data_IF_896467395081
#
_entry.id   IF_896467395081
#
_cell.length_a   1.000
_cell.length_b   1.000
_cell.length_c   1.000
_cell.angle_alpha   90.00
_cell.angle_beta   90.00
_cell.angle_gamma   90.00
#
_symmetry.space_group_name_H-M   'P 1'
#
loop_
_entity.id
_entity.type
_entity.pdbx_description
1 polymer ?
#
# COMPACT_ATOMS: atom_id res chain seq x y z
N UNK A 1 4.49 -27.94 -0.99
CA UNK A 1 3.06 -27.41 -0.66
C UNK A 1 3.36 -26.73 0.84
N UNK A 2 3.79 -25.37 0.80
CA UNK A 2 3.56 -24.44 1.43
C UNK A 2 2.51 -23.91 1.72
N UNK A 3 1.59 -24.67 2.74
CA UNK A 3 0.53 -23.68 3.37
C UNK A 3 0.92 -22.06 3.99
N UNK A 4 0.76 -21.45 2.91
CA UNK A 4 1.00 -19.96 3.57
C UNK A 4 -0.57 -19.77 4.57
N UNK A 5 -0.01 -19.94 6.08
CA UNK A 5 -0.83 -19.78 6.60
C UNK A 5 -1.34 -18.55 7.03
N UNK A 6 -2.47 -18.12 6.06
CA UNK A 6 -3.21 -16.56 6.30
C UNK A 6 -4.12 -16.50 7.63
N UNK A 7 -2.47 -16.11 8.69
CA UNK A 7 -3.11 -15.20 9.36
C UNK A 7 -4.48 -14.40 9.07
N UNK A 8 -5.25 -14.05 9.80
CA UNK A 8 -6.58 -13.13 9.94
C UNK A 8 -5.55 -11.96 10.40
N UNK A 9 -5.37 -10.85 9.39
CA UNK A 9 -5.01 -9.79 9.62
C UNK A 9 -6.21 -8.86 9.94
N UNK A 10 -6.20 -8.65 11.46
CA UNK A 10 -7.13 -7.66 11.44
C UNK A 10 -6.59 -5.91 11.61
N UNK A 11 -6.99 -5.48 10.61
CA UNK A 11 -6.47 -3.56 10.31
C UNK A 11 -7.83 -3.18 10.56
N UNK A 12 -7.52 -2.14 11.90
CA UNK A 12 -8.43 -0.92 12.25
C UNK A 12 -7.98 0.35 12.04
N UNK A 13 -8.55 0.95 10.48
CA UNK A 13 -8.35 2.19 10.25
C UNK A 13 -9.07 3.40 10.24
N UNK A 14 -8.41 4.64 11.08
CA UNK A 14 -9.00 5.16 11.69
C UNK A 14 -8.77 6.73 10.68
N UNK A 15 -9.96 7.24 10.45
CA UNK A 15 -9.81 8.25 10.02
C UNK A 15 -9.97 9.65 9.90
N UNK A 16 -9.52 11.34 9.93
CA UNK A 16 -9.58 12.08 10.43
C UNK A 16 -11.08 13.07 10.24
N UNK A 17 -11.02 13.99 10.36
CA UNK A 17 -12.38 14.92 10.16
C UNK A 17 -12.28 15.53 8.61
N UNK A 18 -11.20 15.80 8.24
CA UNK A 18 -11.07 15.72 6.29
C UNK A 18 -10.78 14.30 5.68
N UNK A 19 -11.04 13.27 6.67
CA UNK A 19 -11.59 12.12 5.06
C UNK A 19 -9.88 11.12 4.77
N UNK A 20 -8.84 11.70 5.97
CA UNK A 20 -7.26 11.34 5.46
C UNK A 20 -7.12 10.42 6.84
N UNK A 21 -6.34 8.92 6.52
CA UNK A 21 -6.16 8.08 7.04
C UNK A 21 -5.26 8.81 8.48
N UNK A 22 -5.63 8.87 9.88
CA UNK A 22 -5.38 9.53 10.89
C UNK A 22 -3.79 8.28 11.18
N UNK A 23 -4.63 6.99 11.52
CA UNK A 23 -4.01 5.96 11.90
C UNK A 23 -4.67 4.19 11.25
N UNK A 24 -3.43 3.18 11.54
CA UNK A 24 -3.72 2.26 11.59
C UNK A 24 -3.40 1.52 12.48
N UNK A 25 -4.65 0.16 13.03
CA UNK A 25 -4.03 -0.82 14.00
C UNK A 25 -3.84 -1.73 13.56
N UNK A 26 -2.95 -2.91 13.76
CA UNK A 26 -2.73 -4.33 13.20
C UNK A 26 -2.59 -4.96 14.18
N UNK A 27 -3.14 -6.05 14.54
CA UNK A 27 -2.44 -7.31 15.53
C UNK A 27 -1.99 -8.49 14.53
N UNK A 28 -0.89 -9.00 14.42
CA UNK A 28 -0.18 -10.13 14.16
C UNK A 28 0.49 -10.79 15.55
N UNK A 29 0.25 -12.11 15.39
CA UNK A 29 0.37 -13.07 16.08
C UNK A 29 0.70 -12.44 17.42
N UNK A 30 -0.28 -11.96 18.02
CA UNK A 30 -0.65 -11.06 19.29
C UNK A 30 0.42 -9.81 19.58
N UNK A 31 1.26 -9.25 18.83
CA UNK A 31 2.43 -7.76 18.66
C UNK A 31 0.99 -6.91 18.21
N UNK A 32 0.78 -6.03 18.81
CA UNK A 32 0.34 -4.63 18.06
C UNK A 32 0.96 -3.77 17.76
N UNK A 33 0.28 -3.52 16.07
CA UNK A 33 1.19 -2.00 15.57
C UNK A 33 0.12 -1.32 15.22
N UNK A 34 0.65 0.28 15.82
CA UNK A 34 0.34 1.42 15.22
C UNK A 34 0.50 1.81 14.72
N UNK A 35 0.47 2.37 13.40
CA UNK A 35 0.71 3.36 12.30
C UNK A 35 0.23 4.70 12.44
N UNK A 36 0.98 5.88 12.42
CA UNK A 36 0.31 6.97 12.50
C UNK A 36 0.60 7.93 11.64
N UNK A 37 -0.08 8.56 11.11
CA UNK A 37 -0.02 9.54 10.03
C UNK A 37 -0.03 11.20 10.06
N UNK A 38 0.66 11.90 9.82
CA UNK A 38 0.14 13.23 10.01
C UNK A 38 0.06 14.26 8.76
N UNK A 39 -0.05 15.23 8.45
CA UNK A 39 -0.44 15.51 6.61
C UNK A 39 -0.33 16.89 7.09
N UNK A 40 0.65 17.76 5.70
CA UNK A 40 0.69 19.38 5.79
C UNK A 40 0.28 19.31 4.27
N UNK A 41 -0.16 20.78 3.91
CA UNK A 41 -1.04 21.15 2.56
C UNK A 41 -1.73 19.69 1.81
N UNK A 42 -2.31 18.63 2.39
CA UNK A 42 -2.86 17.73 2.08
C UNK A 42 -1.97 16.66 1.72
N UNK A 43 -0.42 16.60 1.94
CA UNK A 43 -0.46 15.74 1.59
C UNK A 43 0.89 15.25 2.87
N UNK A 44 1.14 13.64 3.03
CA UNK A 44 1.40 12.97 3.91
C UNK A 44 3.01 13.68 4.44
N UNK A 45 3.42 14.23 5.67
CA UNK A 45 4.15 14.57 6.10
C UNK A 45 5.43 13.83 7.01
N UNK A 46 4.47 13.05 7.68
CA UNK A 46 5.30 12.02 8.78
C UNK A 46 4.48 10.86 8.96
N UNK A 47 5.06 9.71 9.29
CA UNK A 47 4.34 8.55 9.26
C UNK A 47 5.13 7.70 10.78
N UNK A 48 4.62 7.27 11.38
CA UNK A 48 4.82 6.68 12.61
C UNK A 48 4.51 5.46 12.78
N UNK A 49 5.56 4.29 13.19
CA UNK A 49 4.89 2.95 13.39
C UNK A 49 5.44 2.88 14.49
N UNK A 50 4.85 2.48 15.51
CA UNK A 50 5.06 1.66 16.66
C UNK A 50 4.82 0.26 17.16
N UNK A 51 5.29 -0.69 18.13
CA UNK A 51 5.64 -1.62 18.27
C UNK A 51 4.80 -2.08 19.71
N UNK A 52 3.85 -2.64 19.96
CA UNK A 52 3.24 -2.58 21.76
C UNK A 52 3.56 -1.02 22.63
N UNK A 53 3.61 0.16 21.73
CA UNK A 53 3.51 1.63 22.25
C UNK A 53 5.04 2.26 22.35
N UNK A 54 5.80 0.84 21.47
CA UNK A 54 6.85 1.56 21.16
C UNK A 54 7.48 1.74 19.99
N UNK A 55 7.93 3.19 19.67
CA UNK A 55 8.50 3.76 18.42
C UNK A 55 9.32 2.71 17.22
N UNK A 56 9.20 2.31 16.77
CA UNK A 56 10.21 1.42 15.84
C UNK A 56 10.28 2.26 14.18
N UNK A 57 9.33 3.13 13.79
CA UNK A 57 10.19 3.94 12.52
C UNK A 57 9.34 5.31 13.08
N UNK A 58 10.44 6.36 12.64
CA UNK A 58 9.77 7.78 12.32
C UNK A 58 10.34 8.23 10.99
N UNK A 59 9.01 8.09 10.05
CA UNK A 59 9.83 8.39 8.40
C UNK A 59 9.36 9.97 8.33
N UNK A 60 9.91 10.89 7.80
CA UNK A 60 9.36 12.37 7.01
C UNK A 60 9.27 12.40 5.60
N UNK A 61 8.27 12.97 5.09
CA UNK A 61 8.30 12.85 3.88
C UNK A 61 8.70 14.58 3.37
N UNK A 62 9.77 14.64 2.77
CA UNK A 62 10.29 15.89 2.34
C UNK A 62 9.60 16.62 0.75
N UNK A 63 8.88 17.83 0.87
CA UNK A 63 8.36 17.72 -0.62
C UNK A 63 8.87 19.34 -0.95
N UNK A 64 9.18 19.30 -2.73
CA UNK A 64 9.52 20.85 -3.16
C UNK A 64 8.87 21.02 -4.12
N UNK A 65 8.09 21.76 -4.52
CA UNK A 65 7.55 22.10 -5.53
C UNK A 65 6.01 21.52 -5.76
N UNK A 66 5.71 20.61 -4.77
CA UNK A 66 4.62 20.11 -4.65
C UNK A 66 4.78 18.77 -4.84
N UNK A 67 5.79 18.00 -5.30
CA UNK A 67 6.41 16.84 -5.29
C UNK A 67 7.41 16.22 -4.50
N UNK A 68 7.13 15.29 -3.82
CA UNK A 68 8.35 14.01 -3.05
C UNK A 68 9.55 14.58 -3.64
N UNK A 69 10.59 15.17 -2.70
CA UNK A 69 12.12 14.93 -3.03
C UNK A 69 12.37 14.03 -2.30
N UNK A 70 12.40 13.96 -0.97
CA UNK A 70 13.17 12.72 -0.08
C UNK A 70 12.00 12.51 0.76
N UNK A 71 12.50 10.88 1.83
CA UNK A 71 12.13 10.58 2.33
C UNK A 71 13.38 10.35 3.63
N UNK A 72 13.08 10.98 4.93
CA UNK A 72 14.36 10.25 5.59
C UNK A 72 13.26 9.73 7.11
N UNK A 73 13.76 8.19 7.11
CA UNK A 73 13.72 7.39 8.21
C UNK A 73 14.70 7.24 9.41
N UNK A 74 13.80 7.04 10.64
CA UNK A 74 14.51 7.31 11.86
C UNK A 74 13.97 5.65 12.50
N UNK A 75 14.71 5.19 12.76
CA UNK A 75 14.35 3.11 12.59
C UNK A 75 15.69 3.46 14.41
N UNK A 76 14.21 2.85 15.34
CA UNK A 76 14.84 2.81 16.22
C UNK A 76 14.69 1.00 16.87
N UNK A 77 16.22 0.50 17.39
CA UNK A 77 16.26 -1.37 17.55
C UNK A 77 17.22 -1.18 18.67
N UNK A 78 16.76 -1.86 19.51
CA UNK A 78 17.14 -2.19 20.99
C UNK A 78 17.65 -0.53 21.69
N UNK A 79 16.79 0.62 21.55
CA UNK A 79 17.00 1.75 22.08
C UNK A 79 18.01 2.76 21.05
N UNK A 80 18.61 1.61 20.03
CA UNK A 80 19.93 2.68 19.48
C UNK A 80 18.91 2.97 18.24
N UNK A 81 19.26 4.65 17.64
CA UNK A 81 18.96 5.20 16.51
C UNK A 81 19.78 5.14 15.27
N UNK A 82 19.04 4.76 14.08
CA UNK A 82 19.35 4.79 13.11
C UNK A 82 18.33 6.10 11.97
N UNK A 83 19.06 6.89 11.30
CA UNK A 83 18.74 7.24 10.13
C UNK A 83 19.38 7.68 9.10
N UNK A 84 18.25 6.89 8.26
CA UNK A 84 18.61 7.40 6.30
C UNK A 84 18.37 8.35 5.77
N UNK A 85 18.32 8.40 4.86
CA UNK A 85 17.68 9.63 3.54
C UNK A 85 17.62 8.67 2.32
N UNK A 86 16.62 8.78 1.58
CA UNK A 86 16.02 8.31 0.61
C UNK A 86 15.75 9.29 -0.42
N UNK A 87 16.70 9.53 -1.24
CA UNK A 87 16.30 10.98 -1.88
C UNK A 87 15.38 10.01 -3.21
N UNK A 88 14.66 10.92 -3.40
CA UNK A 88 13.32 10.46 -4.73
C UNK A 88 14.17 11.27 -6.18
N UNK A 89 14.97 10.04 -7.08
CA UNK A 89 15.71 10.39 -8.19
C UNK A 89 14.34 10.59 -9.12
N UNK A 90 14.31 11.99 -9.08
CA UNK A 90 12.94 12.66 -10.62
C UNK A 90 13.70 12.09 -11.87
N UNK A 91 14.73 11.03 -11.84
CA UNK A 91 15.33 11.09 -13.51
C UNK A 91 14.73 9.33 -13.70
N UNK A 92 14.18 8.72 -12.44
CA UNK A 92 13.67 7.53 -12.31
C UNK A 92 11.97 7.90 -12.81
N UNK A 93 11.23 8.95 -13.16
CA UNK A 93 10.31 8.71 -13.06
C UNK A 93 9.52 9.73 -14.14
N UNK A 94 9.14 8.82 -15.51
CA UNK A 94 8.36 9.77 -16.21
C UNK A 94 6.69 10.09 -16.22
N UNK A 95 6.45 10.70 -17.63
CA UNK A 95 4.99 10.43 -18.04
C UNK A 95 4.78 10.53 -19.49
N UNK A 96 4.42 9.21 -19.15
CA UNK A 96 3.29 9.11 -20.79
C UNK A 96 1.99 8.70 -21.01
N UNK A 97 1.30 9.54 -21.78
CA UNK A 97 -0.18 9.28 -21.33
C UNK A 97 -1.17 9.40 -20.47
N UNK A 98 -0.30 10.58 -20.13
CA UNK A 98 -1.52 10.77 -18.19
C UNK A 98 -0.74 9.60 -17.54
N UNK A 99 -0.28 9.19 -17.51
CA UNK A 99 0.67 7.49 -16.75
C UNK A 99 2.18 8.31 -15.82
N UNK A 100 2.32 8.15 -14.81
CA UNK A 100 3.08 8.25 -14.12
C UNK A 100 3.73 6.65 -14.16
N UNK A 101 5.17 6.66 -14.51
CA UNK A 101 6.05 5.42 -14.55
C UNK A 101 7.08 5.61 -13.66
N UNK A 102 7.56 4.95 -12.22
CA UNK A 102 8.48 4.60 -11.73
C UNK A 102 8.92 3.66 -11.75
N UNK A 103 10.56 4.10 -12.24
CA UNK A 103 11.76 2.95 -12.91
C UNK A 103 12.69 2.27 -11.37
N UNK A 104 12.23 1.17 -10.84
CA UNK A 104 13.22 0.96 -9.97
C UNK A 104 15.03 0.83 -10.41
N UNK A 105 15.34 -0.09 -9.82
CA UNK A 105 17.05 -0.25 -9.52
C UNK A 105 17.33 -0.55 -10.80
N UNK A 106 16.50 -1.23 -11.67
CA UNK A 106 16.88 -1.74 -12.64
C UNK A 106 16.22 -1.77 -13.78
N UNK A 107 16.18 -1.57 -15.41
CA UNK A 107 15.58 -1.40 -16.13
C UNK A 107 14.10 -2.16 -16.17
N UNK A 108 14.55 -3.06 -15.76
CA UNK A 108 13.31 -4.55 -15.62
C UNK A 108 12.00 -4.01 -13.85
N UNK A 109 12.69 -3.05 -13.49
CA UNK A 109 11.45 -2.92 -12.25
C UNK A 109 10.96 -1.41 -12.18
N UNK A 110 9.65 -1.82 -12.79
CA UNK A 110 9.11 -0.50 -12.54
C UNK A 110 7.80 -0.31 -12.11
N UNK A 111 6.66 0.58 -11.59
CA UNK A 111 5.61 0.64 -11.34
C UNK A 111 4.55 2.05 -12.37
N UNK A 112 3.78 1.21 -13.03
CA UNK A 112 3.04 1.79 -13.57
C UNK A 112 1.67 2.74 -13.41
N UNK A 113 1.46 3.93 -12.84
CA UNK A 113 0.30 4.42 -11.86
C UNK A 113 -0.56 5.70 -13.02
N UNK A 114 -2.06 5.39 -12.68
CA UNK A 114 -2.45 6.15 -13.06
C UNK A 114 -2.74 7.31 -12.64
N UNK A 115 -3.39 8.69 -13.40
CA UNK A 115 -3.69 10.07 -12.85
C UNK A 115 -4.25 10.36 -11.55
N UNK A 116 -4.75 9.25 -11.19
CA UNK A 116 -5.07 8.78 -9.56
C UNK A 116 -4.36 8.15 -8.68
N UNK A 117 -2.78 8.00 -9.02
CA UNK A 117 -2.03 7.27 -8.39
C UNK A 117 -2.68 6.08 -8.05
N UNK A 118 -3.25 5.29 -8.77
CA UNK A 118 -3.60 3.58 -8.65
C UNK A 118 -2.64 3.13 -9.65
N UNK A 119 -2.23 2.02 -9.24
CA UNK A 119 -1.18 0.78 -9.80
C UNK A 119 -1.48 0.17 -11.03
N UNK A 120 -1.14 0.26 -12.15
CA UNK A 120 -2.14 -0.22 -13.42
C UNK A 120 -1.12 -1.43 -13.72
N UNK A 121 0.04 -1.42 -13.76
CA UNK A 121 1.33 -2.81 -13.87
C UNK A 121 2.45 -1.87 -12.91
N UNK A 122 2.98 -3.36 -12.40
CA UNK A 122 4.17 -3.48 -11.73
C UNK A 122 5.57 -4.71 -12.57
N UNK A 123 6.45 -4.21 -12.26
CA UNK A 123 7.37 -5.28 -13.00
C UNK A 123 8.38 -5.49 -11.72
N UNK A 124 8.66 -6.83 -11.59
CA UNK A 124 9.90 -7.00 -10.03
C UNK A 124 10.98 -7.93 -10.35
N UNK A 125 12.03 -7.94 -10.53
CA UNK A 125 13.55 -8.17 -11.37
C UNK A 125 13.64 -8.96 -9.86
N UNK A 126 13.90 -10.50 -9.74
CA UNK A 126 14.52 -11.02 -8.80
C UNK A 126 15.74 -11.20 -9.58
N UNK A 127 17.28 -11.09 -9.02
CA UNK A 127 18.13 -11.60 -9.02
C UNK A 127 19.05 -12.82 -9.19
N UNK A 128 18.14 -13.22 -7.57
CA UNK A 128 18.57 -14.74 -7.30
C UNK A 128 18.10 -16.00 -8.30
N UNK A 129 17.10 -15.49 -9.37
CA UNK A 129 16.16 -16.43 -9.92
C UNK A 129 16.34 -16.31 -11.63
N UNK A 130 16.85 -15.01 -12.04
CA UNK A 130 16.70 -14.31 -13.34
C UNK A 130 15.65 -14.19 -13.80
N UNK A 131 14.41 -13.94 -12.77
CA UNK A 131 13.03 -14.00 -13.32
C UNK A 131 12.27 -12.47 -13.13
N UNK A 132 11.45 -12.17 -14.20
CA UNK A 132 10.88 -11.18 -14.00
C UNK A 132 9.28 -11.84 -13.51
N UNK A 133 8.81 -10.85 -12.65
CA UNK A 133 7.47 -11.07 -12.45
C UNK A 133 6.41 -9.80 -12.91
N UNK A 134 5.50 -9.57 -13.62
CA UNK A 134 4.73 -8.48 -14.01
C UNK A 134 3.53 -9.05 -13.76
N UNK A 135 2.67 -7.78 -12.87
CA UNK A 135 1.25 -8.10 -12.38
C UNK A 135 0.57 -6.76 -13.37
N UNK A 136 -0.58 -7.07 -13.83
CA UNK A 136 -1.36 -6.02 -14.12
C UNK A 136 -2.79 -5.73 -13.38
N UNK A 137 -3.13 -4.73 -12.96
CA UNK A 137 -4.00 -4.46 -12.08
C UNK A 137 -5.79 -4.27 -13.08
N UNK A 138 -6.55 -4.15 -12.76
CA UNK A 138 -7.79 -3.27 -13.08
C UNK A 138 -8.84 -3.01 -12.15
N UNK A 139 -9.41 -2.03 -11.96
CA UNK A 139 -10.69 -1.10 -10.98
C UNK A 139 -11.69 -1.25 -11.73
N UNK A 140 -12.82 -1.48 -10.82
CA UNK A 140 -13.70 -1.25 -11.45
C UNK A 140 -14.46 0.47 -11.09
N UNK A 141 -15.43 0.49 -11.91
CA UNK A 141 -16.08 2.10 -11.67
C UNK A 141 -16.35 3.15 -10.86
N UNK A 142 -16.04 2.23 -9.49
CA UNK A 142 -15.71 2.91 -8.20
C UNK A 142 -14.36 3.07 -7.61
N UNK A 143 -13.37 2.41 -8.94
CA UNK A 143 -12.01 2.89 -8.57
C UNK A 143 -11.63 1.61 -7.73
N UNK A 144 -12.30 0.56 -7.01
CA UNK A 144 -11.99 -0.58 -6.70
C UNK A 144 -11.18 -1.50 -7.01
N UNK A 145 -9.94 -2.20 -6.66
CA UNK A 145 -9.47 -2.91 -7.41
C UNK A 145 -10.32 -4.42 -7.61
N UNK A 146 -10.51 -4.45 -9.36
CA UNK A 146 -11.22 -5.51 -9.74
C UNK A 146 -10.42 -6.75 -10.41
N UNK A 147 -9.10 -6.77 -10.48
CA UNK A 147 -8.77 -7.68 -10.63
C UNK A 147 -6.84 -7.40 -10.78
N UNK A 148 -6.49 -8.25 -10.66
CA UNK A 148 -4.38 -8.46 -10.48
C UNK A 148 -4.56 -10.04 -11.44
N UNK A 149 -3.65 -9.65 -12.62
CA UNK A 149 -3.11 -10.71 -12.94
C UNK A 149 -1.67 -10.76 -13.45
N UNK A 150 -1.24 -11.47 -12.79
CA UNK A 150 0.45 -11.81 -13.06
C UNK A 150 1.24 -12.83 -14.30
N UNK A 151 2.32 -12.57 -14.14
CA UNK A 151 3.17 -13.54 -15.76
C UNK A 151 3.23 -14.74 -15.60
N UNK A 152 2.54 -15.50 -14.67
CA UNK A 152 2.64 -17.24 -14.24
C UNK A 152 1.30 -17.20 -14.79
N UNK A 153 0.53 -16.95 -15.24
CA UNK A 153 -1.05 -16.96 -15.31
C UNK A 153 -2.03 -16.75 -14.59
N UNK A 154 -2.05 -16.59 -13.21
CA UNK A 154 -2.36 -16.42 -12.26
C UNK A 154 -3.65 -14.86 -12.40
N UNK A 155 -4.17 -15.32 -11.79
CA UNK A 155 -5.56 -14.42 -11.92
C UNK A 155 -5.78 -14.25 -11.08
N UNK A 156 -5.92 -13.46 -9.91
CA UNK A 156 -6.59 -12.67 -8.40
C UNK A 156 -7.61 -11.77 -8.50
N UNK A 157 -9.33 -12.39 -8.54
CA UNK A 157 -10.37 -11.29 -8.94
C UNK A 157 -11.02 -10.54 -7.14
N UNK A 158 -11.75 -9.67 -7.14
CA UNK A 158 -12.05 -9.15 -6.21
C UNK A 158 -13.32 -8.67 -6.43
N UNK A 159 -14.39 -9.34 -5.73
CA UNK A 159 -15.62 -8.98 -5.89
C UNK A 159 -16.28 -8.60 -4.37
N UNK A 160 -17.34 -7.34 -4.39
CA UNK A 160 -17.96 -6.44 -3.04
C UNK A 160 -19.41 -6.56 -3.00
N UNK A 161 -19.79 -7.87 -2.42
CA UNK A 161 -20.97 -8.36 -2.36
C UNK A 161 -21.92 -7.03 -1.36
N UNK A 162 -21.24 -6.47 -0.62
CA UNK A 162 -21.63 -5.83 0.74
C UNK A 162 -21.05 -4.74 0.43
N UNK A 163 -21.71 -3.37 0.71
CA UNK A 163 -21.28 -1.99 0.87
C UNK A 163 -22.29 -1.02 2.50
N UNK A 164 -21.62 -0.24 2.83
CA UNK A 164 -22.33 0.40 4.07
C UNK A 164 -23.59 1.67 3.95
N UNK A 165 -24.24 2.49 3.93
CA UNK A 165 -25.53 3.25 3.53
C UNK A 165 -24.03 4.47 2.82
N UNK A 166 -23.20 4.69 3.08
CA UNK A 166 -22.20 5.90 2.48
C UNK A 166 -21.71 5.07 1.17
N UNK A 167 -21.84 3.81 0.93
CA UNK A 167 -21.71 3.11 -0.20
C UNK A 167 -19.88 2.74 -0.42
N UNK A 168 -19.37 2.99 0.90
CA UNK A 168 -18.32 1.85 0.87
C UNK A 168 -17.91 0.57 0.98
N UNK A 169 -17.36 -0.66 0.69
CA UNK A 169 -17.37 -1.70 0.23
C UNK A 169 -17.22 -1.96 2.00
N UNK A 170 -18.02 -3.15 2.47
CA UNK A 170 -17.92 -3.65 3.72
C UNK A 170 -17.40 -5.10 4.12
N UNK A 171 -17.47 -5.76 2.97
CA UNK A 171 -17.40 -7.38 2.52
C UNK A 171 -16.59 -7.02 0.73
N UNK A 172 -15.41 -7.68 1.42
CA UNK A 172 -14.76 -8.40 -0.31
C UNK A 172 -14.60 -9.71 -0.42
N UNK A 173 -15.00 -10.78 -1.74
CA UNK A 173 -14.71 -11.46 -1.50
C UNK A 173 -13.20 -11.95 -3.00
N UNK A 174 -12.77 -12.77 -2.50
CA UNK A 174 -11.14 -13.03 -3.37
C UNK A 174 -11.51 -14.35 -3.73
N UNK A 175 -11.03 -14.28 -5.05
CA UNK A 175 -11.01 -15.47 -5.95
C UNK A 175 -9.74 -15.94 -6.47
N UNK A 176 -9.10 -17.07 -6.27
CA UNK A 176 -7.52 -16.97 -7.32
C UNK A 176 -8.09 -18.15 -8.72
N UNK A 177 -7.81 -17.85 -9.74
CA UNK A 177 -8.08 -18.73 -10.77
C UNK A 177 -9.48 -19.25 -10.85
N UNK A 178 -10.55 -18.44 -10.56
CA UNK A 178 -12.12 -18.37 -10.11
C UNK A 178 -12.27 -19.57 -8.99
N UNK A 179 -11.29 -19.85 -8.45
CA UNK A 179 -11.77 -20.82 -7.24
C UNK A 179 -11.60 -19.36 -5.98
N UNK A 180 -12.39 -20.30 -5.11
CA UNK A 180 -12.44 -19.37 -3.76
C UNK A 180 -11.14 -19.21 -2.94
N UNK A 181 -11.04 -18.31 -2.49
CA UNK A 181 -9.26 -17.88 -2.05
C UNK A 181 -9.33 -17.33 -0.70
N UNK A 182 -10.33 -16.39 -0.84
CA UNK A 182 -10.61 -15.60 0.81
C UNK A 182 -11.92 -14.48 0.88
N UNK A 183 -11.92 -14.38 1.86
CA UNK A 183 -13.01 -13.25 2.36
C UNK A 183 -12.41 -11.90 3.50
N UNK A 184 -12.56 -10.77 2.72
CA UNK A 184 -11.96 -9.83 3.88
C UNK A 184 -13.69 -8.66 3.98
N UNK A 185 -13.61 -8.86 5.17
CA UNK A 185 -15.03 -7.71 6.17
C UNK A 185 -14.28 -6.61 6.99
N UNK A 186 -14.37 -5.52 6.83
CA UNK A 186 -14.36 -4.22 7.24
C UNK A 186 -15.73 -3.53 8.02
N UNK A 187 -15.75 -3.09 9.21
CA UNK A 187 -16.70 -1.72 10.05
C UNK A 187 -16.06 -0.72 9.94
N UNK A 188 -16.77 0.54 9.30
CA UNK A 188 -16.36 1.95 9.09
C UNK A 188 -17.28 2.72 10.17
N UNK A 189 -16.22 3.16 10.86
CA UNK A 189 -17.16 3.95 11.83
C UNK A 189 -16.69 5.72 11.68
N UNK A 190 -17.97 6.26 10.89
CA UNK A 190 -18.01 7.62 10.75
C UNK A 190 -18.34 8.68 12.34
N UNK A 191 -17.36 9.67 12.18
CA UNK A 191 -17.19 10.81 12.80
C UNK A 191 -18.35 11.79 13.07
N UNK A 192 -19.02 12.42 13.54
CA UNK A 192 -19.79 13.38 13.18
C UNK A 192 -19.58 14.72 12.96
#
# INVERSE_FOLDING_TARGET
YRETDFFPKEDTRIYNAAGQLDSVVSVVDAVKYITVYAYRDGNVSNEKLFQNGELLTDRRYIYRDGKLASTIEDMYIGGDKTTSEYPVDASKTEYVDGNCIEHGDTERDYVVKDALGRVLKESAYSEMDDYVTVKEYTYNEKGWLETCVSSDDNKVSYDYPETDDRGNWTRMVITLNGQPYGIAERSITYYE
#
